data_IF_852109113832
#
_entry.id   IF_852109113832
#
_cell.length_a   1.000
_cell.length_b   1.000
_cell.length_c   1.000
_cell.angle_alpha   90.00
_cell.angle_beta   90.00
_cell.angle_gamma   90.00
#
_symmetry.space_group_name_H-M   'P 1'
#
loop_
_entity.id
_entity.type
_entity.pdbx_description
1 polymer ?
#
# COMPACT_ATOMS: atom_id res chain seq x y z
N UNK A 1 -18.18 24.97 -0.39
CA UNK A 1 -17.82 23.90 -1.18
C UNK A 1 -19.02 22.65 -1.70
N UNK A 2 -19.15 21.92 -0.30
CA UNK A 2 -20.08 20.55 -0.04
C UNK A 2 -21.48 21.20 -1.36
N UNK A 3 -22.05 22.42 -0.91
CA UNK A 3 -23.32 23.21 -0.95
C UNK A 3 -23.22 23.19 -2.62
N UNK A 4 -22.29 23.76 -2.73
CA UNK A 4 -21.46 24.14 -4.54
C UNK A 4 -21.92 23.00 -5.42
N UNK A 5 -21.13 21.79 -5.14
CA UNK A 5 -20.91 20.91 -5.76
C UNK A 5 -22.44 20.26 -5.40
N UNK A 6 -23.14 19.80 -4.54
CA UNK A 6 -24.13 19.19 -4.64
C UNK A 6 -25.50 19.92 -5.16
N UNK A 7 -25.10 21.27 -5.33
CA UNK A 7 -26.23 22.23 -6.47
C UNK A 7 -25.80 22.16 -7.63
N UNK A 8 -24.67 21.81 -8.06
CA UNK A 8 -24.43 21.71 -9.77
C UNK A 8 -24.39 20.06 -10.20
N UNK A 9 -24.41 19.17 -9.31
CA UNK A 9 -25.30 18.08 -9.35
C UNK A 9 -26.34 17.67 -9.87
N UNK A 10 -27.04 18.54 -8.61
CA UNK A 10 -29.00 18.41 -9.02
C UNK A 10 -29.30 18.75 -10.17
N UNK A 11 -28.59 20.07 -10.81
CA UNK A 11 -28.84 20.46 -12.15
C UNK A 11 -28.19 19.97 -12.90
N UNK A 12 -27.82 18.57 -13.10
CA UNK A 12 -27.03 17.75 -14.21
C UNK A 12 -25.90 18.50 -14.85
N UNK A 13 -25.33 19.44 -14.49
CA UNK A 13 -24.38 20.27 -15.10
C UNK A 13 -22.80 20.35 -13.87
N UNK A 14 -22.26 19.32 -14.17
CA UNK A 14 -21.19 19.85 -13.50
C UNK A 14 -19.83 20.62 -14.73
N UNK A 15 -20.25 21.94 -14.45
CA UNK A 15 -19.32 22.65 -15.30
C UNK A 15 -18.38 23.65 -13.75
N UNK A 16 -17.58 23.66 -13.96
CA UNK A 16 -16.70 24.19 -12.94
C UNK A 16 -17.11 25.88 -13.62
N UNK A 17 -18.07 26.55 -13.21
CA UNK A 17 -18.08 27.55 -13.46
C UNK A 17 -19.83 28.23 -13.53
N UNK A 18 -20.23 28.58 -12.66
CA UNK A 18 -21.07 29.04 -12.34
C UNK A 18 -21.41 30.93 -12.35
N UNK A 19 -22.59 31.21 -12.19
CA UNK A 19 -23.25 32.24 -12.18
C UNK A 19 -23.25 32.64 -10.94
N UNK A 20 -22.80 33.57 -10.21
CA UNK A 20 -23.07 33.94 -8.49
C UNK A 20 -24.46 33.83 -8.11
N UNK A 21 -25.01 34.41 -9.07
CA UNK A 21 -26.30 34.10 -8.98
C UNK A 21 -27.28 33.43 -8.53
N UNK A 22 -26.60 32.05 -8.64
CA UNK A 22 -27.17 30.76 -8.45
C UNK A 22 -27.26 30.23 -7.15
N UNK A 23 -26.15 30.51 -6.23
CA UNK A 23 -25.36 29.90 -5.07
C UNK A 23 -26.45 30.95 -3.87
N UNK A 24 -27.01 29.20 -3.29
CA UNK A 24 -28.03 30.20 -2.03
C UNK A 24 -26.78 30.23 -1.00
N UNK A 25 -26.42 31.36 -0.43
CA UNK A 25 -25.20 31.61 0.75
C UNK A 25 -25.67 31.79 1.67
N UNK A 26 -26.36 30.80 2.73
CA UNK A 26 -26.67 30.89 3.87
C UNK A 26 -25.70 30.89 5.58
N UNK A 27 -24.71 30.77 5.02
CA UNK A 27 -23.73 30.98 6.22
C UNK A 27 -22.90 31.48 6.09
N UNK A 28 -21.82 32.07 7.13
CA UNK A 28 -21.16 33.06 7.23
C UNK A 28 -19.81 32.08 6.59
N UNK A 29 -19.72 30.66 7.16
CA UNK A 29 -19.22 29.76 6.41
C UNK A 29 -18.54 29.20 4.82
N UNK A 30 -20.06 29.50 4.36
CA UNK A 30 -20.73 29.57 3.34
C UNK A 30 -19.88 30.88 2.24
N UNK A 31 -20.14 32.22 3.24
CA UNK A 31 -19.48 33.09 2.55
C UNK A 31 -18.01 32.97 2.89
N UNK A 32 -16.85 32.67 3.34
CA UNK A 32 -15.56 31.99 2.95
C UNK A 32 -15.41 31.52 1.97
N UNK A 33 -15.71 30.38 1.53
CA UNK A 33 -15.76 29.52 1.01
C UNK A 33 -15.93 29.70 -0.61
N UNK A 34 -16.78 30.56 -0.36
CA UNK A 34 -17.70 31.33 -1.91
C UNK A 34 -16.28 32.44 -1.94
N UNK A 35 -16.08 33.35 -1.35
CA UNK A 35 -15.16 34.48 -1.39
C UNK A 35 -13.60 33.82 -1.51
N UNK A 36 -13.23 32.77 -1.01
CA UNK A 36 -12.27 32.48 -1.35
C UNK A 36 -12.06 31.52 -2.74
N UNK A 37 -13.01 31.91 -3.77
CA UNK A 37 -13.36 30.56 -5.01
C UNK A 37 -13.24 31.72 -5.94
N UNK A 38 -13.91 33.13 -5.58
CA UNK A 38 -14.23 34.02 -6.32
C UNK A 38 -12.83 35.00 -7.22
N UNK A 39 -12.91 34.44 -8.58
CA UNK A 39 -11.68 35.54 -9.51
C UNK A 39 -12.39 37.02 -9.08
N UNK A 40 -11.18 37.87 -8.51
CA UNK A 40 -11.86 39.24 -8.50
C UNK A 40 -12.29 39.77 -9.76
N UNK A 41 -12.32 39.42 -11.09
CA UNK A 41 -12.06 40.08 -11.83
C UNK A 41 -13.35 39.88 -12.69
N UNK A 42 -14.03 38.55 -12.37
CA UNK A 42 -15.50 38.33 -13.07
C UNK A 42 -16.18 37.34 -11.81
N UNK A 43 -17.55 37.78 -12.75
CA UNK A 43 -19.15 37.31 -11.80
C UNK A 43 -18.43 35.48 -12.00
N UNK A 44 -17.17 35.43 -12.75
CA UNK A 44 -17.33 33.85 -12.94
C UNK A 44 -16.42 32.98 -11.69
N UNK A 45 -16.82 31.57 -11.43
CA UNK A 45 -16.05 30.93 -10.43
C UNK A 45 -15.18 30.04 -11.18
N UNK A 46 -14.13 30.02 -10.58
CA UNK A 46 -12.93 29.48 -10.88
C UNK A 46 -13.03 28.60 -9.89
N UNK A 47 -13.40 27.23 -9.47
CA UNK A 47 -13.37 26.83 -8.77
C UNK A 47 -12.23 25.33 -9.00
N UNK A 48 -11.61 25.66 -9.73
CA UNK A 48 -9.94 24.98 -10.08
C UNK A 48 -9.29 25.53 -10.12
N UNK A 49 -8.91 27.27 -9.83
CA UNK A 49 -7.60 27.88 -9.91
C UNK A 49 -6.54 26.71 -8.81
N UNK A 50 -5.73 25.95 -9.33
CA UNK A 50 -4.69 25.21 -9.06
C UNK A 50 -3.86 26.14 -7.45
N UNK A 51 -3.54 27.43 -7.66
CA UNK A 51 -2.79 28.41 -7.40
C UNK A 51 -3.63 28.50 -5.62
N UNK A 52 -5.25 28.53 -5.50
CA UNK A 52 -6.01 28.95 -4.61
C UNK A 52 -6.13 27.60 -3.68
N UNK A 53 -6.54 26.77 -4.50
CA UNK A 53 -7.09 25.40 -3.99
C UNK A 53 -6.05 23.98 -4.45
N UNK A 54 -5.98 23.29 -3.71
CA UNK A 54 -4.60 22.25 -3.83
C UNK A 54 -5.62 21.18 -4.28
N UNK A 55 -5.69 20.78 -5.45
CA UNK A 55 -6.68 20.21 -6.41
C UNK A 55 -7.02 18.50 -5.89
N UNK A 56 -6.51 18.43 -4.47
CA UNK A 56 -6.57 17.31 -4.58
C UNK A 56 -7.69 16.96 -3.38
N UNK A 57 -8.38 18.18 -2.71
CA UNK A 57 -9.77 18.79 -2.27
C UNK A 57 -10.44 18.46 -3.26
N UNK A 58 -10.63 19.26 -4.60
CA UNK A 58 -11.38 19.50 -5.51
C UNK A 58 -11.74 17.28 -5.84
N UNK A 59 -10.48 16.80 -6.57
CA UNK A 59 -11.21 15.14 -6.62
C UNK A 59 -11.57 14.38 -5.43
N UNK A 60 -11.11 14.67 -4.04
CA UNK A 60 -12.09 14.13 -2.78
C UNK A 60 -13.56 14.58 -3.24
N UNK A 61 -13.69 15.81 -3.37
CA UNK A 61 -15.18 16.16 -2.79
C UNK A 61 -15.90 15.60 -4.23
N UNK A 62 -15.40 15.54 -5.53
CA UNK A 62 -15.76 14.85 -6.58
C UNK A 62 -15.90 13.18 -6.56
N UNK A 63 -15.14 12.80 -5.79
CA UNK A 63 -15.07 10.93 -5.54
C UNK A 63 -15.88 11.06 -4.04
N UNK A 64 -16.59 12.62 -3.67
CA UNK A 64 -17.15 11.78 -1.93
C UNK A 64 -18.64 12.11 -3.19
N UNK A 65 -19.09 13.09 -4.23
CA UNK A 65 -20.64 13.49 -4.39
C UNK A 65 -20.97 12.58 -6.13
N UNK A 66 -19.36 12.01 -6.76
CA UNK A 66 -20.19 11.13 -7.91
C UNK A 66 -20.59 9.88 -7.92
N UNK A 67 -21.27 8.73 -8.03
CA UNK A 67 -21.90 7.64 -8.00
C UNK A 67 -20.82 6.71 -8.47
N UNK A 68 -20.65 6.14 -7.78
CA UNK A 68 -19.32 5.12 -8.57
C UNK A 68 -19.23 4.44 -9.60
N UNK A 69 -20.07 4.20 -10.47
CA UNK A 69 -20.57 4.56 -11.90
C UNK A 69 -20.28 5.75 -12.72
N UNK A 70 -20.35 6.87 -12.27
CA UNK A 70 -20.11 7.57 -12.99
C UNK A 70 -18.59 8.19 -13.87
N UNK A 71 -19.42 7.94 -15.21
CA UNK A 71 -17.85 7.99 -16.19
C UNK A 71 -17.27 9.80 -15.76
N UNK A 72 -16.06 9.97 -15.80
CA UNK A 72 -15.47 11.32 -15.58
C UNK A 72 -14.56 11.18 -16.77
N UNK A 73 -15.02 12.04 -17.60
CA UNK A 73 -14.22 12.58 -18.45
C UNK A 73 -13.24 13.87 -18.24
N UNK A 74 -11.88 13.49 -18.40
CA UNK A 74 -11.02 14.70 -18.24
C UNK A 74 -10.55 14.99 -19.83
N UNK A 75 -10.98 16.17 -19.70
CA UNK A 75 -10.59 16.95 -21.54
C UNK A 75 -9.13 17.53 -21.21
N UNK A 76 -8.35 17.28 -21.95
CA UNK A 76 -7.23 17.67 -22.32
C UNK A 76 -6.94 18.21 -23.37
N UNK A 77 -7.66 18.75 -24.63
CA UNK A 77 -7.68 19.23 -25.48
C UNK A 77 -7.47 20.26 -26.10
N UNK A 78 -7.79 21.25 -24.91
CA UNK A 78 -6.86 22.72 -24.99
C UNK A 78 -5.51 23.20 -24.25
N UNK A 79 -4.97 21.91 -23.85
CA UNK A 79 -3.70 21.81 -22.81
C UNK A 79 -2.14 22.89 -23.68
N UNK A 80 -2.58 22.24 -25.06
CA UNK A 80 -1.48 22.86 -25.77
C UNK A 80 -1.53 24.66 -26.32
N UNK A 81 -2.92 25.28 -26.01
CA UNK A 81 -2.89 26.61 -25.59
C UNK A 81 -2.90 27.41 -24.18
N UNK A 82 -3.17 26.99 -23.52
CA UNK A 82 -2.67 27.42 -21.36
C UNK A 82 -1.62 27.42 -21.06
N UNK A 83 -0.04 26.59 -22.11
CA UNK A 83 1.10 26.59 -21.60
C UNK A 83 1.72 25.89 -22.14
N UNK A 84 2.38 26.67 -22.99
CA UNK A 84 3.34 26.52 -23.85
C UNK A 84 4.83 26.20 -23.04
N UNK A 85 4.89 26.37 -21.88
CA UNK A 85 5.73 25.77 -21.11
C UNK A 85 5.63 24.59 -19.94
N UNK A 86 3.68 24.24 -20.03
CA UNK A 86 3.44 23.15 -18.50
C UNK A 86 3.59 21.94 -19.13
N UNK A 87 3.15 21.80 -21.13
CA UNK A 87 3.13 20.45 -21.11
C UNK A 87 4.77 19.81 -20.66
N UNK A 88 5.82 20.30 -21.39
CA UNK A 88 7.01 19.62 -21.00
C UNK A 88 7.54 19.48 -19.32
N UNK A 89 7.10 20.58 -18.63
CA UNK A 89 7.49 20.47 -17.21
C UNK A 89 6.58 19.45 -16.55
N UNK A 90 4.93 19.18 -17.05
CA UNK A 90 4.65 18.39 -16.70
C UNK A 90 4.47 16.80 -16.81
N UNK A 91 5.34 16.72 -18.09
CA UNK A 91 5.93 15.41 -18.97
C UNK A 91 7.20 15.24 -17.55
N UNK A 92 8.21 16.40 -17.85
CA UNK A 92 9.45 16.11 -16.94
C UNK A 92 9.08 15.70 -15.34
N UNK A 93 8.24 16.05 -14.62
CA UNK A 93 7.52 15.70 -13.48
C UNK A 93 6.90 14.49 -13.33
N UNK A 94 6.06 14.20 -14.74
CA UNK A 94 6.06 12.77 -14.95
C UNK A 94 6.85 11.58 -14.80
N UNK A 95 7.85 11.86 -15.77
CA UNK A 95 8.68 11.41 -15.72
C UNK A 95 10.19 11.33 -14.55
N UNK A 96 9.85 12.44 -13.91
CA UNK A 96 10.56 12.24 -11.98
C UNK A 96 9.34 11.29 -11.13
N UNK A 97 8.70 11.26 -11.58
CA UNK A 97 7.15 10.04 -10.86
C UNK A 97 8.05 8.90 -10.24
N UNK A 98 8.86 8.61 -9.90
CA UNK A 98 9.46 7.05 -9.86
C UNK A 98 8.77 6.66 -8.85
N UNK A 99 8.71 5.32 -9.30
CA UNK A 99 7.40 4.28 -8.51
C UNK A 99 8.45 4.09 -7.18
N UNK A 100 7.63 3.96 -6.15
CA UNK A 100 8.06 3.63 -4.98
C UNK A 100 8.66 2.12 -5.03
N UNK A 101 9.70 1.71 -4.70
CA UNK A 101 10.75 0.77 -4.61
C UNK A 101 10.40 0.04 -3.24
N UNK A 102 9.72 -1.33 -3.74
CA UNK A 102 9.36 -1.74 -2.27
C UNK A 102 10.27 -3.40 -2.07
N UNK A 103 11.26 -3.25 -1.32
CA UNK A 103 12.21 -4.38 -1.35
C UNK A 103 11.64 -5.49 -0.53
N UNK A 104 11.45 -6.59 -1.12
CA UNK A 104 10.87 -7.86 -0.26
C UNK A 104 11.74 -9.42 0.18
N UNK A 105 11.25 -9.92 0.71
CA UNK A 105 12.38 -11.08 1.31
C UNK A 105 12.34 -11.91 0.00
N UNK A 106 11.62 -12.74 -0.95
CA UNK A 106 11.48 -13.38 -1.74
C UNK A 106 10.24 -13.25 -2.71
N UNK A 107 10.58 -14.11 -4.22
CA UNK A 107 9.69 -14.32 -5.12
C UNK A 107 8.09 -14.17 -4.82
N UNK A 108 8.28 -15.38 -3.91
CA UNK A 108 6.42 -15.74 -3.26
C UNK A 108 5.64 -14.61 -2.59
N UNK A 109 7.06 -13.48 -1.62
CA UNK A 109 6.12 -12.30 -1.20
C UNK A 109 6.01 -11.23 -2.53
N UNK A 110 6.48 -11.32 -3.34
CA UNK A 110 6.41 -10.21 -4.31
C UNK A 110 5.00 -10.86 -5.10
N UNK A 111 5.27 -11.58 -5.40
CA UNK A 111 4.05 -11.99 -6.63
C UNK A 111 2.34 -12.37 -5.46
N UNK A 112 2.67 -12.69 -3.87
CA UNK A 112 1.52 -12.22 -3.51
C UNK A 112 0.99 -11.05 -3.61
N UNK A 113 2.26 -9.82 -3.14
CA UNK A 113 1.62 -8.53 -3.05
C UNK A 113 1.15 -7.71 -3.91
N UNK A 114 2.05 -8.29 -5.67
CA UNK A 114 1.55 -7.64 -6.84
C UNK A 114 0.03 -8.36 -7.32
N UNK A 115 -0.13 -9.48 -7.22
CA UNK A 115 -1.58 -10.20 -7.18
C UNK A 115 -2.45 -8.87 -6.71
N UNK A 116 -2.17 -9.13 -5.04
CA UNK A 116 -3.03 -8.47 -3.66
C UNK A 116 -3.34 -6.96 -4.03
N UNK A 117 -2.27 -5.92 -4.64
CA UNK A 117 -2.47 -5.04 -5.52
C UNK A 117 -3.19 -4.58 -6.44
N UNK A 118 -2.92 -5.37 -7.31
CA UNK A 118 -3.92 -5.40 -8.59
C UNK A 118 -5.04 -5.30 -8.66
N UNK A 119 -5.69 -6.33 -7.58
CA UNK A 119 -6.88 -6.44 -7.37
C UNK A 119 -7.45 -5.51 -5.87
N UNK A 120 -6.54 -5.20 -4.70
CA UNK A 120 -7.26 -4.28 -4.07
C UNK A 120 -7.11 -3.06 -4.51
N UNK A 121 -6.18 -2.57 -5.13
CA UNK A 121 -5.58 -1.24 -5.62
C UNK A 121 -5.19 -1.26 -7.01
N UNK A 122 -5.94 -1.57 -8.03
CA UNK A 122 -5.66 -1.31 -9.24
C UNK A 122 -5.16 0.00 -9.45
N UNK A 123 -5.68 1.25 -8.95
CA UNK A 123 -5.63 2.15 -9.28
C UNK A 123 -4.15 3.08 -8.76
N UNK A 124 -3.63 2.11 -7.92
CA UNK A 124 -2.29 2.31 -7.49
C UNK A 124 -1.31 1.54 -7.69
N UNK A 125 -1.38 -0.05 -8.50
CA UNK A 125 -0.41 -0.60 -8.67
C UNK A 125 0.94 -0.38 -9.45
N UNK A 126 0.37 1.00 -10.16
CA UNK A 126 1.50 1.35 -11.24
C UNK A 126 2.65 2.30 -10.62
N UNK A 127 2.18 2.38 -9.12
CA UNK A 127 3.16 3.19 -8.48
C UNK A 127 4.55 2.72 -7.45
N UNK A 128 4.10 1.55 -7.21
CA UNK A 128 4.95 0.49 -7.05
C UNK A 128 5.73 -0.68 -7.76
N UNK A 129 6.65 -0.83 -7.43
CA UNK A 129 7.59 -2.21 -7.90
C UNK A 129 7.89 -2.45 -6.60
N UNK A 130 7.88 -3.72 -6.65
CA UNK A 130 8.42 -4.98 -6.27
C UNK A 130 9.34 -5.59 -6.10
N UNK A 131 10.29 -5.26 -6.12
CA UNK A 131 11.66 -5.91 -6.29
C UNK A 131 12.15 -7.15 -5.58
N UNK A 132 11.92 -7.74 -5.87
CA UNK A 132 12.90 -9.52 -5.63
C UNK A 132 14.12 -9.57 -6.23
N UNK A 133 15.03 -11.13 -5.99
CA UNK A 133 16.24 -11.02 -6.27
C UNK A 133 16.40 -12.43 -7.09
N UNK A 134 15.39 -12.80 -7.81
CA UNK A 134 15.11 -13.89 -8.94
C UNK A 134 15.52 -13.03 -9.96
N UNK A 135 16.71 -13.76 -10.56
CA UNK A 135 16.65 -13.26 -12.78
C UNK A 135 15.97 -13.74 -12.96
N UNK A 136 15.79 -13.15 -14.17
CA UNK A 136 15.09 -13.37 -15.60
C UNK A 136 14.87 -15.30 -15.77
N UNK A 137 16.44 -15.46 -15.57
CA UNK A 137 17.07 -17.01 -16.20
C UNK A 137 15.95 -17.92 -15.00
N UNK A 138 15.42 -17.23 -13.59
CA UNK A 138 15.02 -18.45 -12.52
C UNK A 138 16.40 -19.00 -12.08
N UNK A 139 17.06 -18.47 -12.07
CA UNK A 139 18.73 -18.76 -10.94
C UNK A 139 17.75 -18.08 -9.53
N UNK A 140 18.25 -19.39 -8.81
CA UNK A 140 17.71 -19.17 -7.40
C UNK A 140 19.59 -18.18 -6.67
N UNK A 141 19.13 -16.59 -6.09
CA UNK A 141 20.46 -16.02 -5.80
C UNK A 141 19.69 -16.51 -4.14
N UNK A 142 20.64 -15.83 -3.74
CA UNK A 142 20.42 -16.13 -2.34
C UNK A 142 19.86 -14.83 -1.56
N UNK A 143 17.86 -15.23 -1.32
CA UNK A 143 17.17 -14.63 -0.80
C UNK A 143 17.06 -14.13 0.45
N UNK A 144 16.13 -13.45 0.87
CA UNK A 144 16.08 -13.40 2.54
C UNK A 144 16.07 -11.96 3.10
N UNK A 145 16.40 -12.01 4.44
CA UNK A 145 16.43 -10.79 4.86
C UNK A 145 17.99 -9.85 4.61
N UNK A 146 18.82 -10.85 4.34
CA UNK A 146 19.97 -10.13 4.08
C UNK A 146 20.21 -9.72 2.70
N UNK A 147 19.70 -9.90 2.17
CA UNK A 147 19.68 -10.01 0.74
C UNK A 147 19.05 -8.31 0.84
N UNK A 148 17.45 -7.98 1.19
CA UNK A 148 16.98 -6.92 1.51
C UNK A 148 17.98 -6.09 2.10
N UNK A 149 18.75 -5.99 3.07
CA UNK A 149 19.76 -5.49 3.70
C UNK A 149 20.57 -5.04 3.08
N UNK A 150 21.44 -6.21 2.25
CA UNK A 150 22.46 -5.38 1.36
C UNK A 150 21.90 -4.48 0.34
N UNK A 151 20.90 -4.48 -0.40
CA UNK A 151 20.55 -3.84 -1.27
C UNK A 151 19.97 -2.34 -0.94
N UNK A 152 19.40 -2.49 -0.04
CA UNK A 152 18.37 -1.14 0.76
C UNK A 152 19.85 -0.30 1.24
N UNK A 153 21.22 -0.79 1.85
CA UNK A 153 21.88 -0.10 2.41
C UNK A 153 22.70 0.54 0.83
N UNK A 154 23.13 -0.64 -0.31
CA UNK A 154 23.44 0.07 -1.63
C UNK A 154 22.83 1.28 -1.79
N UNK A 155 21.56 1.32 -1.82
CA UNK A 155 20.94 2.40 -2.69
C UNK A 155 20.99 3.62 -1.88
N UNK A 156 21.00 3.76 -0.12
CA UNK A 156 21.48 4.50 0.72
C UNK A 156 22.77 5.25 0.48
N UNK A 157 23.64 4.43 0.58
CA UNK A 157 25.05 4.88 0.19
C UNK A 157 25.45 5.37 -1.22
N UNK A 158 24.32 5.04 -2.40
CA UNK A 158 25.03 5.38 -3.33
C UNK A 158 23.72 6.94 -3.80
N UNK A 159 22.85 7.07 -2.26
CA UNK A 159 22.55 8.66 -2.18
C UNK A 159 21.18 8.12 -3.58
N UNK A 160 20.46 7.71 -4.25
CA UNK A 160 19.51 7.70 -4.80
C UNK A 160 18.20 7.95 -4.41
N UNK A 161 17.73 8.86 -5.22
CA UNK A 161 16.29 9.81 -4.86
C UNK A 161 15.17 9.24 -4.73
N UNK A 162 14.66 7.64 -5.65
CA UNK A 162 13.77 7.23 -5.32
C UNK A 162 13.08 7.04 -4.07
N UNK A 163 11.49 6.70 -3.77
CA UNK A 163 11.34 5.90 -2.21
C UNK A 163 11.65 4.62 -2.08
N UNK A 164 12.14 4.22 -0.70
CA UNK A 164 12.82 3.03 -0.90
C UNK A 164 11.29 2.44 -0.14
N UNK A 165 11.00 1.20 0.08
CA UNK A 165 10.39 0.99 1.11
C UNK A 165 10.92 -0.97 0.90
N UNK A 166 11.70 -0.73 2.24
CA UNK A 166 12.04 -2.46 2.83
C UNK A 166 10.90 -2.82 3.71
N UNK A 167 10.30 -4.06 3.41
CA UNK A 167 9.35 -4.53 4.13
C UNK A 167 9.76 -6.11 4.89
N UNK A 168 9.42 -6.81 5.44
CA UNK A 168 9.97 -7.65 6.11
C UNK A 168 8.98 -8.50 7.32
N UNK A 169 9.34 -9.67 7.16
CA UNK A 169 8.27 -10.92 7.72
C UNK A 169 8.29 -10.44 8.53
N UNK A 170 6.85 -10.36 9.67
CA UNK A 170 6.43 -10.14 11.16
C UNK A 170 7.24 -11.51 11.95
N UNK A 171 7.94 -12.02 11.60
CA UNK A 171 9.00 -13.19 12.13
C UNK A 171 10.32 -12.86 12.88
N UNK A 172 10.67 -13.73 13.65
CA UNK A 172 11.68 -13.22 14.61
C UNK A 172 13.16 -12.53 13.45
N UNK A 173 13.08 -13.53 12.65
CA UNK A 173 14.61 -13.12 11.65
C UNK A 173 14.10 -11.79 10.84
N UNK A 174 12.88 -11.17 10.14
CA UNK A 174 12.94 -10.11 9.75
C UNK A 174 12.53 -8.89 10.63
N UNK A 175 12.08 -8.98 12.10
CA UNK A 175 12.23 -8.12 13.00
C UNK A 175 13.48 -7.97 13.17
N UNK A 176 14.64 -9.25 13.92
CA UNK A 176 16.11 -8.82 13.89
C UNK A 176 16.53 -7.93 13.07
N UNK A 177 16.44 -8.21 11.66
CA UNK A 177 16.58 -7.15 10.76
C UNK A 177 16.45 -5.75 10.68
N UNK A 178 15.14 -5.67 10.68
CA UNK A 178 14.24 -4.20 10.90
C UNK A 178 15.41 -3.66 12.29
N UNK A 179 15.52 -3.98 13.48
CA UNK A 179 16.36 -3.88 14.43
C UNK A 179 17.58 -3.04 14.20
N UNK A 180 18.48 -4.68 13.67
CA UNK A 180 19.77 -4.32 13.17
C UNK A 180 19.70 -3.07 11.92
N UNK A 181 18.97 -2.97 11.47
CA UNK A 181 19.37 -1.68 10.21
C UNK A 181 18.86 -0.28 11.19
N UNK A 182 17.69 0.29 12.27
CA UNK A 182 17.74 0.77 12.59
C UNK A 182 18.45 1.14 13.91
N UNK A 183 19.17 0.50 14.50
CA UNK A 183 20.61 0.53 15.41
C UNK A 183 21.51 0.74 14.39
N UNK A 184 21.82 -0.10 13.44
CA UNK A 184 23.51 0.72 12.45
C UNK A 184 23.39 2.15 12.12
N UNK A 185 21.81 2.21 10.94
CA UNK A 185 21.29 3.60 10.86
C UNK A 185 21.05 4.57 11.59
N UNK A 186 20.60 5.33 12.42
CA UNK A 186 20.24 6.11 13.16
C UNK A 186 19.33 6.93 12.42
N UNK A 187 19.69 7.72 11.42
CA UNK A 187 19.08 8.59 10.28
C UNK A 187 18.51 8.48 9.10
N UNK A 188 17.57 7.27 8.79
CA UNK A 188 17.44 7.21 7.47
C UNK A 188 16.73 8.55 6.73
N UNK A 189 17.44 8.97 5.58
CA UNK A 189 16.26 10.11 4.85
C UNK A 189 14.55 9.25 4.37
N UNK A 190 14.11 11.01 4.48
CA UNK A 190 12.44 11.09 4.06
C UNK A 190 12.14 9.82 3.56
N UNK A 191 12.86 9.26 2.09
CA UNK A 191 12.73 8.64 1.25
C UNK A 191 13.12 7.32 1.45
N UNK A 192 12.99 6.64 2.61
CA UNK A 192 13.83 5.26 2.92
C UNK A 192 12.30 5.27 4.16
N UNK A 193 11.79 3.67 4.02
CA UNK A 193 10.90 3.50 4.98
C UNK A 193 11.66 1.91 5.48
N UNK A 194 11.45 1.65 6.43
CA UNK A 194 11.81 0.37 7.14
C UNK A 194 10.69 -0.52 8.07
N UNK A 195 9.97 -1.63 7.35
CA UNK A 195 9.08 -1.66 7.93
C UNK A 195 8.82 -3.37 8.27
N UNK A 196 7.76 -3.74 8.96
CA UNK A 196 7.90 -5.04 9.46
C UNK A 196 5.91 -5.04 8.77
N UNK A 197 5.95 -6.78 8.22
CA UNK A 197 4.44 -6.83 8.40
C UNK A 197 3.29 -6.40 9.16
N UNK A 198 2.05 -5.64 9.17
CA UNK A 198 1.48 -5.32 10.80
C UNK A 198 1.42 -6.53 11.32
N UNK A 199 0.84 -6.06 12.62
CA UNK A 199 0.10 -7.04 13.40
C UNK A 199 -0.95 -6.86 13.51
N UNK A 200 -1.28 -8.50 13.71
CA UNK A 200 -3.20 -9.06 12.87
C UNK A 200 -3.70 -9.30 14.70
N UNK A 201 -4.69 -9.08 14.68
CA UNK A 201 -5.33 -9.55 16.51
C UNK A 201 -5.43 -10.71 16.36
N UNK A 202 -5.55 -11.47 15.52
CA UNK A 202 -5.80 -13.35 15.52
C UNK A 202 -4.63 -13.84 15.38
N UNK A 203 -3.30 -13.26 15.75
CA UNK A 203 -1.92 -13.64 15.58
C UNK A 203 -1.65 -13.55 16.94
N UNK A 204 -2.42 -13.27 18.04
CA UNK A 204 -2.13 -13.22 19.38
C UNK A 204 -2.38 -14.53 19.90
N UNK A 205 -3.44 -15.16 19.24
CA UNK A 205 -3.47 -16.32 19.78
C UNK A 205 -4.07 -17.18 18.64
N UNK A 206 -2.98 -17.46 17.56
CA UNK A 206 -3.07 -18.30 16.46
C UNK A 206 -2.67 -19.92 17.01
N UNK A 207 -3.01 -21.00 16.24
CA UNK A 207 -2.17 -22.29 16.53
C UNK A 207 -0.98 -22.53 16.05
N UNK A 208 -0.47 -23.27 17.05
CA UNK A 208 0.69 -23.42 17.50
C UNK A 208 1.41 -24.92 17.98
N UNK A 209 2.11 -25.65 17.34
CA UNK A 209 2.18 -26.83 17.49
C UNK A 209 3.46 -26.77 19.13
N UNK A 210 3.03 -27.31 19.94
CA UNK A 210 3.79 -27.68 21.18
C UNK A 210 5.01 -28.52 21.26
N UNK A 211 5.86 -28.65 22.28
CA UNK A 211 6.86 -29.75 21.80
C UNK A 211 5.98 -31.17 22.06
N UNK A 212 4.95 -31.36 23.18
CA UNK A 212 4.29 -32.48 22.80
C UNK A 212 3.20 -32.72 22.01
N UNK A 213 3.20 -31.83 20.36
CA UNK A 213 2.57 -32.34 19.75
C UNK A 213 1.25 -31.65 19.97
N UNK A 214 1.13 -30.99 20.63
CA UNK A 214 -0.19 -30.72 21.16
C UNK A 214 -0.62 -29.23 20.58
N UNK A 215 -1.18 -29.01 19.53
CA UNK A 215 -2.07 -27.39 18.87
C UNK A 215 -2.55 -26.78 20.30
N UNK A 216 -1.57 -26.09 20.64
CA UNK A 216 -1.90 -24.48 21.32
C UNK A 216 -1.74 -23.43 20.86
N UNK A 217 -2.75 -22.41 21.31
CA UNK A 217 -2.99 -20.96 21.20
C UNK A 217 -1.29 -20.08 21.04
N UNK A 218 -0.93 -19.74 20.33
CA UNK A 218 0.27 -18.57 21.07
C UNK A 218 0.42 -17.37 20.19
N UNK A 219 0.98 -16.44 20.38
CA UNK A 219 1.09 -14.91 19.77
C UNK A 219 2.47 -15.22 18.96
N UNK A 220 2.03 -15.09 17.37
CA UNK A 220 3.13 -15.46 16.80
C UNK A 220 3.85 -13.89 16.25
N UNK A 221 2.97 -12.84 16.26
CA UNK A 221 3.49 -11.31 15.82
C UNK A 221 4.91 -11.25 16.56
N UNK A 222 5.70 -11.40 15.57
CA UNK A 222 7.18 -11.20 15.72
C UNK A 222 8.08 -12.32 15.94
N UNK A 223 7.21 -13.28 15.73
CA UNK A 223 8.06 -14.84 15.65
C UNK A 223 7.69 -15.98 15.10
N UNK A 224 6.61 -15.34 13.67
CA UNK A 224 6.44 -16.54 12.68
C UNK A 224 5.16 -15.62 11.41
N UNK A 225 5.20 -14.91 11.74
CA UNK A 225 3.71 -14.04 11.11
C UNK A 225 4.90 -13.79 9.55
N UNK A 226 4.55 -14.67 8.43
CA UNK A 226 5.38 -14.47 6.82
C UNK A 226 3.99 -14.31 6.26
N UNK A 227 4.44 -14.39 5.19
CA UNK A 227 3.33 -13.76 4.03
C UNK A 227 1.97 -14.59 3.58
N UNK A 228 2.08 -15.66 4.02
CA UNK A 228 1.26 -16.32 4.18
C UNK A 228 0.30 -16.59 4.69
N UNK A 229 0.31 -16.05 5.95
CA UNK A 229 -0.52 -15.77 6.94
C UNK A 229 -1.40 -14.18 6.59
N UNK A 230 -1.57 -14.13 5.83
CA UNK A 230 -2.15 -12.97 5.50
C UNK A 230 -3.22 -12.81 4.37
N UNK A 231 -3.01 -13.82 3.78
CA UNK A 231 -3.83 -15.05 2.82
C UNK A 231 -5.18 -14.84 3.07
N UNK A 232 -6.52 -15.33 2.32
CA UNK A 232 -7.99 -15.69 2.72
C UNK A 232 -7.85 -17.13 3.61
N UNK A 233 -8.87 -16.62 4.62
CA UNK A 233 -8.73 -18.27 5.27
C UNK A 233 -9.10 -19.65 4.08
N UNK A 234 -9.45 -19.25 3.71
CA UNK A 234 -9.88 -20.34 1.94
C UNK A 234 -8.49 -20.98 1.99
N UNK A 235 -7.69 -20.30 1.91
CA UNK A 235 -6.06 -21.17 1.29
C UNK A 235 -5.25 -21.37 2.66
N UNK A 236 -5.16 -20.54 3.92
CA UNK A 236 -5.11 -20.94 5.36
C UNK A 236 -5.30 -21.82 5.89
N UNK A 237 -6.45 -22.62 5.56
CA UNK A 237 -7.25 -23.51 6.48
C UNK A 237 -7.43 -24.53 5.85
N UNK A 238 -7.75 -26.02 6.93
CA UNK A 238 -8.12 -27.06 6.04
C UNK A 238 -9.21 -27.81 6.57
N UNK A 239 -10.03 -28.24 6.53
CA UNK A 239 -10.89 -28.81 7.37
C UNK A 239 -11.89 -27.36 8.62
N UNK A 240 -11.80 -26.75 7.91
CA UNK A 240 -12.36 -25.49 8.86
C UNK A 240 -10.97 -24.57 10.19
N UNK A 241 -10.11 -25.83 10.27
CA UNK A 241 -8.79 -25.25 10.88
C UNK A 241 -7.40 -24.26 10.15
N UNK A 242 -7.24 -23.51 11.06
CA UNK A 242 -6.04 -22.87 10.44
C UNK A 242 -4.55 -24.30 10.82
N UNK A 243 -3.96 -24.13 9.48
CA UNK A 243 -2.60 -24.42 9.50
C UNK A 243 -1.58 -23.88 10.58
N UNK A 244 -1.25 -25.05 11.66
CA UNK A 244 -0.60 -24.52 12.57
C UNK A 244 0.92 -23.97 12.26
N UNK A 245 1.12 -23.42 13.59
CA UNK A 245 2.69 -22.86 13.39
C UNK A 245 3.76 -23.95 14.09
N UNK A 246 4.90 -24.36 13.12
CA UNK A 246 5.71 -24.93 13.66
C UNK A 246 7.14 -24.01 14.33
N UNK A 247 7.56 -24.60 15.72
CA UNK A 247 8.56 -23.54 15.80
C UNK A 247 10.11 -24.66 15.05
N UNK A 248 11.04 -23.58 14.99
CA UNK A 248 12.12 -24.32 14.41
C UNK A 248 13.32 -24.21 15.40
N UNK A 249 13.40 -23.27 15.36
CA UNK A 249 14.86 -22.77 16.68
C UNK A 249 14.40 -21.20 17.47
N UNK A 250 15.33 -21.29 18.04
CA UNK A 250 15.75 -20.08 19.30
C UNK A 250 16.64 -19.02 18.78
N UNK A 251 16.25 -17.76 18.48
CA UNK A 251 17.12 -16.68 18.28
C UNK A 251 17.68 -15.97 18.77
N UNK A 252 18.97 -15.32 18.93
CA UNK A 252 19.25 -14.03 19.96
C UNK A 252 19.16 -12.85 19.27
N UNK A 253 18.18 -11.61 19.85
CA UNK A 253 18.30 -10.90 18.49
C UNK A 253 18.19 -9.47 19.52
N UNK A 254 18.97 -8.31 18.95
CA UNK A 254 19.16 -7.12 19.60
C UNK A 254 17.96 -5.93 19.34
N UNK A 255 17.12 -5.78 20.64
CA UNK A 255 16.03 -4.91 20.07
C UNK A 255 16.02 -3.65 19.67
N UNK A 256 15.43 -2.77 19.43
CA UNK A 256 15.27 -1.49 18.66
C UNK A 256 16.18 -0.86 19.90
N UNK A 257 16.01 -1.33 20.96
CA UNK A 257 16.72 -0.56 22.05
C UNK A 257 18.01 -0.63 22.63
N UNK A 258 18.68 -1.90 21.89
CA UNK A 258 19.99 -2.86 21.54
C UNK A 258 19.82 -3.37 22.95
N UNK A 259 18.82 -4.30 23.59
CA UNK A 259 19.19 -4.58 24.11
C UNK A 259 18.88 -6.40 23.72
N UNK A 260 19.69 -7.06 24.19
CA UNK A 260 19.58 -8.50 23.94
C UNK A 260 17.84 -9.33 24.25
N UNK A 261 17.29 -9.66 23.52
CA UNK A 261 16.08 -10.80 23.86
C UNK A 261 16.21 -11.79 22.96
N UNK A 262 15.62 -13.31 23.51
CA UNK A 262 15.38 -14.36 22.43
C UNK A 262 14.05 -14.05 22.24
N UNK A 263 13.90 -14.66 20.80
CA UNK A 263 12.80 -15.01 20.50
C UNK A 263 12.64 -16.19 20.09
N UNK A 264 11.96 -17.02 19.67
CA UNK A 264 11.10 -18.20 18.83
C UNK A 264 10.83 -17.74 17.33
N UNK A 265 11.76 -18.90 16.52
CA UNK A 265 11.46 -18.62 14.95
C UNK A 265 10.31 -19.52 14.70
N UNK A 266 9.11 -19.32 14.22
CA UNK A 266 8.09 -20.31 13.83
C UNK A 266 7.87 -20.08 11.94
N UNK A 267 7.66 -20.87 11.41
CA UNK A 267 7.04 -21.09 10.10
C UNK A 267 6.21 -22.02 9.81
N UNK A 268 4.99 -21.57 9.11
CA UNK A 268 3.27 -22.07 8.92
C UNK A 268 3.20 -23.48 8.43
N UNK A 269 3.13 -24.47 9.02
CA UNK A 269 3.24 -25.75 8.51
C UNK A 269 2.58 -25.85 6.95
N UNK A 270 2.69 -27.03 5.73
CA UNK A 270 2.28 -27.06 5.05
C UNK A 270 2.57 -25.66 3.73
N UNK A 271 3.70 -25.23 4.00
CA UNK A 271 4.07 -23.93 3.40
C UNK A 271 3.72 -23.82 1.74
N UNK A 272 3.86 -25.23 1.34
CA UNK A 272 3.76 -25.24 -0.15
C UNK A 272 2.32 -25.65 -0.42
N UNK A 273 2.07 -26.42 0.21
CA UNK A 273 0.33 -26.53 0.09
C UNK A 273 -0.44 -24.76 -0.01
N UNK A 274 0.02 -24.18 0.71
CA UNK A 274 -0.96 -22.57 0.87
C UNK A 274 -0.30 -22.03 -0.42
N UNK A 275 0.94 -22.23 -1.00
CA UNK A 275 1.36 -21.38 -2.02
C UNK A 275 0.42 -21.78 -3.31
N UNK A 276 0.74 -23.38 -3.44
CA UNK A 276 -0.50 -24.05 -4.11
C UNK A 276 -1.83 -23.44 -4.64
N UNK A 277 -2.23 -23.67 -3.71
CA UNK A 277 -3.45 -23.13 -3.50
C UNK A 277 -3.68 -21.39 -3.45
N UNK A 278 -2.75 -20.69 -3.60
CA UNK A 278 -3.11 -19.13 -3.73
C UNK A 278 -2.64 -18.91 -5.34
N UNK A 279 -1.96 -19.82 -5.95
CA UNK A 279 -1.58 -19.89 -7.60
C UNK A 279 -2.49 -20.71 -7.96
N UNK A 280 -3.38 -21.62 -7.63
CA UNK A 280 -4.71 -21.92 -8.18
C UNK A 280 -5.58 -21.14 -8.27
N UNK A 281 -5.86 -20.55 -6.84
CA UNK A 281 -6.95 -19.12 -7.10
C UNK A 281 -6.70 -18.28 -7.76
N UNK A 282 -5.23 -17.73 -8.17
CA UNK A 282 -5.00 -16.46 -8.08
C UNK A 282 -5.40 -16.83 -10.05
N UNK A 283 -4.66 -18.25 -10.36
CA UNK A 283 -5.05 -18.54 -11.86
C UNK A 283 -6.38 -18.43 -12.15
N UNK A 284 -7.61 -18.91 -11.27
CA UNK A 284 -9.02 -18.79 -11.64
C UNK A 284 -9.55 -17.49 -11.60
N UNK A 285 -8.90 -16.66 -10.62
CA UNK A 285 -9.47 -15.04 -11.24
C UNK A 285 -9.05 -14.69 -12.26
N UNK A 286 -7.63 -14.44 -12.65
CA UNK A 286 -6.91 -14.11 -14.05
C UNK A 286 -7.54 -14.60 -14.95
N UNK A 287 -7.95 -15.68 -15.62
CA UNK A 287 -8.80 -16.46 -16.21
C UNK A 287 -10.41 -16.28 -16.26
N UNK A 288 -10.95 -15.42 -15.37
CA UNK A 288 -12.19 -15.01 -14.89
C UNK A 288 -13.70 -16.23 -14.41
N UNK A 289 -12.57 -17.42 -14.24
CA UNK A 289 -13.20 -18.51 -13.71
C UNK A 289 -13.86 -18.53 -12.22
N UNK A 290 -13.09 -17.22 -11.19
CA UNK A 290 -13.54 -17.14 -10.13
C UNK A 290 -13.76 -16.11 -9.96
N UNK A 291 -14.59 -15.14 -8.74
CA UNK A 291 -14.34 -13.74 -8.81
C UNK A 291 -13.33 -13.43 -7.47
N UNK A 292 -12.64 -11.98 -7.59
CA UNK A 292 -12.04 -12.13 -6.42
C UNK A 292 -12.78 -11.33 -5.29
N UNK A 293 -13.03 -12.05 -4.18
CA UNK A 293 -13.97 -11.43 -2.78
C UNK A 293 -12.68 -10.45 -1.93
N UNK A 294 -12.91 -9.22 -2.26
CA UNK A 294 -12.15 -8.47 -1.14
C UNK A 294 -12.45 -8.34 0.24
N UNK A 295 -13.30 -9.10 0.46
CA UNK A 295 -13.60 -9.33 1.69
C UNK A 295 -12.98 -9.97 2.49
N UNK A 296 -12.53 -11.42 1.60
CA UNK A 296 -11.25 -12.35 2.10
C UNK A 296 -9.98 -11.61 2.59
N UNK A 297 -9.94 -11.18 1.94
CA UNK A 297 -8.22 -10.14 1.80
C UNK A 297 -8.18 -9.26 3.00
N UNK A 298 -9.11 -9.19 4.17
CA UNK A 298 -9.02 -8.44 5.00
C UNK A 298 -7.51 -8.30 5.61
N UNK A 299 -6.37 -8.83 5.81
CA UNK A 299 -5.02 -8.90 6.50
C UNK A 299 -4.40 -8.48 5.70
N UNK A 300 -4.22 -8.72 4.61
CA UNK A 300 -3.69 -8.59 3.21
C UNK A 300 -3.66 -6.81 2.77
N UNK A 301 -4.54 -6.86 2.82
CA UNK A 301 -5.11 -5.17 2.31
C UNK A 301 -4.72 -4.43 3.51
N UNK A 302 -4.40 -4.49 5.00
CA UNK A 302 -4.00 -4.19 6.17
C UNK A 302 -2.53 -4.12 5.91
N UNK A 303 -1.69 -5.00 5.17
CA UNK A 303 -0.39 -5.29 4.74
C UNK A 303 -0.01 -4.49 3.28
N UNK A 304 -1.07 -3.98 2.60
CA UNK A 304 -0.78 -3.49 1.42
C UNK A 304 -0.90 -2.20 1.96
N UNK A 305 -2.32 -1.52 3.19
CA UNK A 305 -2.23 -0.40 3.51
C UNK A 305 -0.88 0.07 4.42
N UNK A 306 -0.21 -0.57 4.89
CA UNK A 306 1.17 -0.27 5.46
C UNK A 306 2.17 0.24 4.57
N UNK A 307 2.47 -0.18 3.32
CA UNK A 307 2.79 -0.05 2.10
C UNK A 307 2.51 1.50 1.51
N UNK A 308 1.17 1.66 1.04
CA UNK A 308 0.96 2.89 0.71
C UNK A 308 0.41 3.92 1.34
N UNK A 309 0.25 3.82 2.56
CA UNK A 309 0.67 4.64 3.27
C UNK A 309 2.00 5.39 3.92
N UNK A 310 3.21 4.61 3.96
CA UNK A 310 4.56 5.08 4.23
C UNK A 310 5.14 5.75 4.02
N UNK A 311 4.87 7.14 2.92
CA UNK A 311 5.02 8.52 3.01
C UNK A 311 4.04 9.33 2.47
#
# INVERSE_FOLDING_TARGET
>A
MKKIVSYELANGNIQFGGTLSEVNITTECDKVIFYSLKDEDSESFYALNPEIINYKYVYRLILEYCANDMEIILDFSNLDNWADDCIPKALAATENVSKTIVLVEGSSDKDILEFAMSQLYPHLSDLFYFMDFSDESGGKRDGGTSYVIKNLKTFYFSKIRANFIAIFDNDAEGYSSKCSLLNEIKNWPANFRILLYPEITMFHKYPTIAPNGKIVPDDINKKAASIELYLPDSIIKTGGNYYPIEWESRKRIRNKNNVEEALYQGVISYKDDIKHKFHEMRNKIERGDEVFKTKEWKNMKKLLETIVFAF
#
